data_IF_020404787936
#
_entry.id   IF_020404787936
#
_cell.length_a   1.000
_cell.length_b   1.000
_cell.length_c   1.000
_cell.angle_alpha   90.00
_cell.angle_beta   90.00
_cell.angle_gamma   90.00
#
_symmetry.space_group_name_H-M   'P 1'
#
loop_
_entity.id
_entity.type
_entity.pdbx_description
1 polymer ?
#
# COMPACT_ATOMS: atom_id res chain seq x y z
N UNK A 1 9.98 2.04 -1.67
CA UNK A 1 9.06 1.63 -2.35
C UNK A 1 7.62 1.77 -1.53
N UNK A 2 7.09 3.16 -2.32
CA UNK A 2 5.69 3.45 -1.41
C UNK A 2 4.57 2.54 -1.45
N UNK A 3 3.83 2.69 -0.43
CA UNK A 3 2.73 1.30 -0.69
C UNK A 3 1.80 1.47 -2.28
N UNK A 4 1.48 3.25 -2.87
CA UNK A 4 0.90 2.87 -4.27
C UNK A 4 1.73 1.86 -5.33
N UNK A 5 2.89 2.02 -5.29
CA UNK A 5 3.98 1.03 -6.05
C UNK A 5 3.38 -0.26 -5.97
N UNK A 6 4.04 -0.33 -4.40
CA UNK A 6 3.42 -2.06 -4.09
C UNK A 6 2.19 -2.37 -4.64
N UNK A 7 1.20 -1.17 -4.17
CA UNK A 7 -0.30 -1.84 -4.64
C UNK A 7 -0.59 -2.30 -6.11
N UNK A 8 0.16 -1.24 -7.10
CA UNK A 8 0.36 -1.07 -9.07
C UNK A 8 0.93 -2.41 -9.19
N UNK A 9 1.72 -2.87 -8.79
CA UNK A 9 2.65 -4.19 -9.10
C UNK A 9 2.20 -5.48 -8.76
N UNK A 10 1.24 -5.27 -7.09
CA UNK A 10 0.47 -6.83 -6.74
C UNK A 10 -0.69 -6.69 -8.27
N UNK A 11 -1.40 -5.79 -8.48
CA UNK A 11 -2.59 -5.28 -9.18
C UNK A 11 -1.98 -5.76 -10.47
N UNK A 12 -0.89 -5.39 -11.40
CA UNK A 12 -0.68 -6.01 -12.75
C UNK A 12 0.00 -7.01 -13.02
N UNK A 13 0.57 -7.67 -11.76
CA UNK A 13 1.19 -9.16 -11.75
C UNK A 13 -0.50 -9.80 -11.47
N UNK A 14 -1.39 -9.25 -10.37
CA UNK A 14 -2.50 -10.40 -10.18
C UNK A 14 -3.67 -10.32 -11.54
N UNK A 15 -3.57 -9.21 -12.18
CA UNK A 15 -4.39 -9.10 -13.35
C UNK A 15 -3.98 -10.15 -14.27
N UNK A 16 -2.12 -9.91 -14.96
CA UNK A 16 -1.75 -10.63 -15.90
C UNK A 16 -2.20 -12.48 -15.68
N UNK A 17 -2.13 -12.70 -13.99
CA UNK A 17 -2.39 -14.49 -13.49
C UNK A 17 -3.71 -14.55 -13.93
N UNK A 18 -4.64 -13.59 -13.44
CA UNK A 18 -6.11 -13.86 -13.42
C UNK A 18 -6.50 -14.46 -15.41
N UNK A 19 -6.16 -13.08 -16.17
CA UNK A 19 -6.27 -13.55 -17.28
C UNK A 19 -5.86 -14.71 -18.11
N UNK A 20 -4.45 -14.65 -17.66
CA UNK A 20 -3.74 -16.24 -17.95
C UNK A 20 -4.71 -17.65 -17.74
N UNK A 21 -4.63 -17.12 -16.03
CA UNK A 21 -5.39 -18.34 -16.15
C UNK A 21 -7.13 -18.75 -16.42
N UNK A 22 -7.52 -17.71 -16.93
CA UNK A 22 -8.85 -17.48 -17.03
C UNK A 22 -8.86 -17.97 -18.86
N UNK A 23 -8.19 -17.36 -19.53
CA UNK A 23 -8.07 -17.97 -21.22
C UNK A 23 -7.78 -19.58 -21.16
N UNK A 24 -6.83 -20.13 -19.81
CA UNK A 24 -6.42 -21.53 -19.75
C UNK A 24 -7.52 -22.26 -19.30
N UNK A 25 -8.14 -22.04 -18.75
CA UNK A 25 -9.21 -22.39 -18.50
C UNK A 25 -10.31 -22.62 -19.31
N UNK A 26 -10.33 -21.68 -19.92
CA UNK A 26 -11.86 -21.71 -21.07
C UNK A 26 -11.24 -22.73 -22.29
N UNK A 27 -9.44 -22.54 -22.55
CA UNK A 27 -9.32 -23.50 -23.08
C UNK A 27 -9.36 -25.13 -22.98
N UNK A 28 -9.05 -25.11 -21.45
CA UNK A 28 -9.02 -26.50 -21.21
C UNK A 28 -10.56 -26.90 -21.17
N UNK A 29 -11.86 -26.18 -20.79
CA UNK A 29 -12.90 -26.40 -21.11
C UNK A 29 -13.71 -27.00 -22.39
N UNK A 30 -12.96 -26.44 -23.66
CA UNK A 30 -12.76 -26.56 -24.98
C UNK A 30 -11.88 -28.14 -25.10
N UNK A 31 -11.12 -28.30 -24.55
CA UNK A 31 -10.59 -29.98 -25.28
C UNK A 31 -11.30 -30.46 -24.00
N UNK A 32 -11.73 -30.45 -23.14
CA UNK A 32 -12.66 -31.81 -22.44
C UNK A 32 -14.13 -31.92 -23.43
N UNK A 33 -14.69 -30.91 -23.80
CA UNK A 33 -15.73 -30.71 -24.36
C UNK A 33 -16.06 -31.63 -25.61
N UNK A 34 -14.48 -31.93 -25.68
CA UNK A 34 -14.21 -32.43 -27.15
C UNK A 34 -14.32 -31.92 -28.42
N UNK A 35 -13.98 -30.48 -28.25
CA UNK A 35 -14.11 -29.43 -29.66
C UNK A 35 -12.51 -29.09 -29.84
N UNK A 36 -11.55 -29.38 -29.32
CA UNK A 36 -10.29 -29.32 -29.23
C UNK A 36 -9.65 -30.79 -29.09
N UNK A 37 -8.99 -31.39 -29.86
CA UNK A 37 -8.55 -32.72 -29.56
C UNK A 37 -6.63 -32.45 -29.50
N UNK A 38 -6.65 -32.54 -28.57
CA UNK A 38 -4.82 -32.36 -28.10
C UNK A 38 -4.52 -33.58 -28.55
N UNK A 39 -3.51 -33.86 -29.38
CA UNK A 39 -2.75 -35.23 -30.13
C UNK A 39 -2.10 -35.67 -29.03
N UNK A 40 -2.43 -35.75 -28.23
CA UNK A 40 -1.58 -36.18 -26.90
C UNK A 40 -2.17 -37.72 -26.29
N UNK A 41 -1.97 -38.62 -27.07
CA UNK A 41 -2.18 -40.00 -27.07
C UNK A 41 -1.80 -40.75 -25.46
N UNK A 42 -2.98 -41.63 -25.17
CA UNK A 42 -2.15 -42.75 -24.10
C UNK A 42 -2.31 -41.96 -22.92
N UNK A 43 -2.11 -42.51 -21.47
CA UNK A 43 -1.48 -41.88 -20.39
C UNK A 43 -0.89 -40.84 -20.07
N UNK A 44 -0.24 -40.07 -20.94
CA UNK A 44 0.52 -39.01 -20.92
C UNK A 44 -0.34 -37.71 -21.13
N UNK A 45 -0.79 -38.20 -22.31
CA UNK A 45 -2.36 -36.80 -22.29
C UNK A 45 -3.36 -36.68 -21.41
N UNK A 46 -3.92 -37.90 -20.74
CA UNK A 46 -4.96 -37.54 -19.59
C UNK A 46 -4.03 -36.66 -18.62
N UNK A 47 -2.51 -37.20 -18.01
CA UNK A 47 -2.24 -36.69 -17.30
C UNK A 47 -1.92 -35.44 -17.27
N UNK A 48 -1.25 -34.86 -18.83
CA UNK A 48 -1.23 -33.54 -19.17
C UNK A 48 -2.26 -32.57 -19.45
N UNK A 49 -3.42 -32.68 -19.47
CA UNK A 49 -4.88 -32.43 -19.27
C UNK A 49 -4.89 -31.97 -17.58
N UNK A 50 -5.06 -32.80 -16.48
CA UNK A 50 -4.94 -32.63 -15.48
C UNK A 50 -4.43 -31.96 -14.87
N UNK A 51 -2.89 -32.12 -15.10
CA UNK A 51 -1.58 -30.80 -14.55
C UNK A 51 -2.21 -29.58 -14.90
N UNK A 52 -2.13 -29.52 -16.34
CA UNK A 52 -2.55 -28.05 -16.90
C UNK A 52 -3.91 -27.59 -16.10
N UNK A 53 -4.71 -28.35 -16.07
CA UNK A 53 -6.19 -28.08 -15.49
C UNK A 53 -5.87 -27.18 -13.88
N UNK A 54 -4.81 -28.24 -13.18
CA UNK A 54 -4.48 -27.51 -11.99
C UNK A 54 -3.24 -26.33 -12.00
N UNK A 55 -2.75 -26.10 -12.90
CA UNK A 55 -1.92 -25.16 -12.81
C UNK A 55 -2.44 -23.80 -13.50
N UNK A 56 -3.32 -24.00 -14.28
CA UNK A 56 -4.42 -22.84 -14.94
C UNK A 56 -5.04 -22.23 -13.04
N UNK A 57 -6.05 -23.09 -12.40
CA UNK A 57 -6.56 -23.27 -11.03
C UNK A 57 -5.55 -22.61 -10.18
N UNK A 58 -4.02 -23.02 -10.21
CA UNK A 58 -3.33 -21.99 -8.82
C UNK A 58 -3.10 -21.07 -9.43
N UNK A 59 -2.61 -20.64 -10.55
CA UNK A 59 -2.47 -19.00 -11.14
C UNK A 59 -4.00 -18.35 -10.87
N UNK A 60 -4.90 -18.58 -10.90
CA UNK A 60 -6.27 -17.90 -11.00
C UNK A 60 -6.55 -17.53 -9.86
N UNK A 61 -6.40 -18.95 -8.43
CA UNK A 61 -6.00 -18.63 -6.83
C UNK A 61 -5.18 -17.56 -6.59
N UNK A 62 -3.87 -17.30 -7.46
CA UNK A 62 -2.44 -16.72 -6.66
C UNK A 62 -3.32 -15.31 -7.31
N UNK A 63 -3.39 -15.43 -8.31
CA UNK A 63 -3.82 -13.80 -9.23
C UNK A 63 -4.77 -13.03 -8.14
N UNK A 64 -6.45 -14.37 -8.00
CA UNK A 64 -7.14 -13.34 -7.37
C UNK A 64 -6.44 -12.82 -5.86
N UNK A 65 -5.80 -13.59 -5.08
CA UNK A 65 -5.51 -13.52 -3.97
C UNK A 65 -4.42 -12.23 -3.91
N UNK A 66 -3.65 -12.08 -4.85
CA UNK A 66 -3.00 -10.67 -5.58
C UNK A 66 -3.70 -9.82 -5.41
N UNK A 67 -5.22 -9.62 -6.55
CA UNK A 67 -5.74 -8.23 -6.44
C UNK A 67 -6.54 -7.80 -5.04
N UNK A 68 -7.06 -8.80 -4.45
CA UNK A 68 -7.68 -8.87 -3.19
C UNK A 68 -6.66 -7.55 -2.35
N UNK A 69 -4.96 -8.32 -2.14
CA UNK A 69 -3.94 -7.71 -1.55
C UNK A 69 -3.66 -5.93 -1.91
N UNK A 70 -3.80 -6.62 -3.21
CA UNK A 70 -3.73 -4.97 -3.71
C UNK A 70 -4.50 -3.88 -3.17
N UNK A 71 -5.79 -4.44 -3.61
CA UNK A 71 -7.58 -3.79 -3.00
C UNK A 71 -7.09 -3.09 -1.33
N UNK A 72 -6.62 -4.57 -0.64
CA UNK A 72 -6.51 -3.69 0.73
C UNK A 72 -5.39 -3.12 0.70
N UNK A 73 -4.10 -2.80 0.22
CA UNK A 73 -3.18 -1.61 0.71
C UNK A 73 -3.25 -0.98 0.32
N UNK A 74 -3.64 -0.95 -1.17
CA UNK A 74 -4.65 0.64 -1.77
C UNK A 74 -5.52 1.54 -0.84
N UNK A 75 -6.56 0.77 -0.15
CA UNK A 75 -7.77 1.14 0.70
C UNK A 75 -6.49 1.62 2.35
N UNK A 76 -5.99 0.78 2.99
CA UNK A 76 -4.74 0.91 3.75
C UNK A 76 -4.24 2.31 3.12
N UNK A 77 -3.63 2.57 2.74
CA UNK A 77 -3.09 4.32 1.63
C UNK A 77 -4.00 5.36 1.56
N UNK A 78 -5.20 4.82 1.14
CA UNK A 78 -6.15 5.86 1.31
C UNK A 78 -6.28 6.32 2.45
N UNK A 79 -6.51 5.82 3.71
CA UNK A 79 -7.00 5.84 4.92
C UNK A 79 -5.50 6.88 5.73
N UNK A 80 -4.77 6.06 5.52
CA UNK A 80 -3.65 7.02 6.24
C UNK A 80 -3.00 7.81 5.51
N UNK A 81 -3.04 8.44 4.37
CA UNK A 81 -2.92 9.36 3.46
C UNK A 81 -4.05 10.78 3.69
N UNK A 82 -5.51 10.16 3.90
CA UNK A 82 -6.60 11.07 4.40
C UNK A 82 -6.22 11.58 6.18
N UNK A 83 -5.72 10.82 6.50
CA UNK A 83 -5.51 10.77 8.10
C UNK A 83 -4.09 11.95 8.09
N UNK A 84 -3.42 11.86 7.55
CA UNK A 84 -1.87 13.22 7.28
C UNK A 84 -2.43 14.08 6.99
N UNK A 85 -3.19 14.04 5.81
CA UNK A 85 -3.86 15.82 5.38
C UNK A 85 -4.95 16.54 6.42
N UNK A 86 -5.42 15.13 7.18
CA UNK A 86 -6.42 15.71 8.55
C UNK A 86 -5.80 16.71 9.27
N UNK A 87 -4.83 15.68 9.57
CA UNK A 87 -3.38 16.30 10.84
C UNK A 87 -2.87 17.42 10.01
N UNK A 88 -2.17 17.19 9.13
CA UNK A 88 -1.62 18.24 8.54
C UNK A 88 -2.39 19.83 8.25
N UNK A 89 -3.62 19.67 8.38
CA UNK A 89 -4.47 20.64 7.81
C UNK A 89 -4.69 21.63 9.26
N UNK A 90 -5.37 20.44 9.98
CA UNK A 90 -5.33 21.28 11.63
C UNK A 90 -4.27 21.63 11.66
N UNK A 91 -3.52 20.89 11.63
CA UNK A 91 -2.03 21.82 12.37
C UNK A 91 -1.85 22.98 11.78
N UNK A 92 -1.47 23.27 10.48
CA UNK A 92 -1.28 23.90 9.70
C UNK A 92 -2.45 25.59 10.33
N UNK A 93 -3.59 24.79 10.62
CA UNK A 93 -4.47 26.06 11.12
C UNK A 93 -4.86 26.53 12.38
N UNK A 94 -3.96 26.19 12.85
CA UNK A 94 -4.24 26.16 14.72
C UNK A 94 -2.47 27.11 14.78
N UNK A 95 -1.80 26.24 14.23
CA UNK A 95 0.07 26.87 14.69
C UNK A 95 0.55 27.45 13.52
N UNK A 96 1.38 28.22 13.83
CA UNK A 96 2.60 28.60 13.05
C UNK A 96 3.85 28.60 13.10
N UNK A 97 4.88 29.10 12.54
CA UNK A 97 6.42 28.78 12.58
C UNK A 97 6.23 30.47 14.12
N UNK A 98 5.91 30.97 14.30
CA UNK A 98 6.44 31.98 15.18
C UNK A 98 5.63 31.43 16.95
N UNK A 99 4.20 30.58 16.88
CA UNK A 99 3.88 30.32 17.77
C UNK A 99 4.74 28.60 18.26
N UNK A 100 5.36 27.99 17.44
CA UNK A 100 6.18 26.85 17.84
C UNK A 100 7.31 27.45 19.00
N UNK A 101 8.44 28.47 18.02
CA UNK A 101 9.18 29.31 18.45
C UNK A 101 8.72 30.00 19.72
N UNK A 102 7.77 30.45 19.90
CA UNK A 102 7.49 30.86 21.10
C UNK A 102 7.16 30.07 22.32
N UNK A 103 7.27 28.46 21.57
CA UNK A 103 7.24 27.47 22.91
C UNK A 103 8.25 26.64 23.06
N UNK A 104 9.50 27.21 22.60
CA UNK A 104 11.45 26.75 22.66
C UNK A 104 11.72 27.72 23.68
N UNK A 105 12.34 27.33 24.71
CA UNK A 105 13.49 27.59 25.98
C UNK A 105 14.04 28.73 24.75
N UNK A 106 14.50 29.90 25.77
CA UNK A 106 15.35 31.05 25.58
C UNK A 106 16.68 31.22 24.99
N UNK A 107 17.33 30.08 25.96
CA UNK A 107 18.62 29.67 25.99
C UNK A 107 19.01 28.53 25.26
N UNK A 108 18.39 27.65 24.52
CA UNK A 108 18.43 26.46 23.82
C UNK A 108 19.64 26.79 22.34
N UNK A 109 20.77 26.27 22.53
CA UNK A 109 21.36 26.62 21.58
C UNK A 109 21.23 25.98 20.71
N UNK A 110 21.43 26.50 19.55
CA UNK A 110 20.78 26.24 17.99
C UNK A 110 21.17 24.76 17.47
N UNK A 111 22.00 24.15 18.04
CA UNK A 111 21.94 22.62 17.82
C UNK A 111 20.79 21.59 18.83
N UNK A 112 19.85 22.47 19.29
CA UNK A 112 18.83 21.78 20.20
C UNK A 112 17.40 22.12 20.02
N UNK A 113 17.17 23.44 19.17
CA UNK A 113 16.27 24.13 18.19
C UNK A 113 15.50 23.05 17.56
N UNK A 114 16.23 22.28 16.71
CA UNK A 114 15.63 21.10 16.12
C UNK A 114 14.63 19.90 16.84
N UNK A 115 15.22 19.45 17.91
CA UNK A 115 14.25 18.68 18.79
C UNK A 115 13.56 19.54 19.36
N UNK A 116 13.68 20.56 20.17
CA UNK A 116 12.46 21.48 20.91
C UNK A 116 11.33 21.67 19.55
N UNK A 117 11.54 22.15 18.35
CA UNK A 117 10.42 22.61 17.72
C UNK A 117 9.70 21.02 17.32
N UNK A 118 10.54 19.87 16.97
CA UNK A 118 9.63 18.28 16.72
C UNK A 118 9.00 17.93 17.99
N UNK A 119 9.70 17.73 19.18
CA UNK A 119 8.89 17.47 20.38
C UNK A 119 7.50 18.47 20.42
N UNK A 120 7.72 19.80 20.42
CA UNK A 120 6.38 20.48 20.46
C UNK A 120 5.22 20.56 19.48
N UNK A 121 5.64 19.85 18.15
CA UNK A 121 4.93 19.21 16.76
C UNK A 121 4.27 18.26 17.26
N UNK A 122 5.09 17.02 17.50
CA UNK A 122 4.77 15.99 17.96
C UNK A 122 4.00 15.91 19.40
N UNK A 123 3.83 17.07 20.46
CA UNK A 123 3.11 16.85 21.36
C UNK A 123 1.55 17.63 21.14
N UNK A 124 1.64 18.49 20.55
CA UNK A 124 0.28 19.33 20.12
C UNK A 124 -0.43 18.28 19.07
N UNK A 125 -0.04 17.25 18.06
CA UNK A 125 -0.72 16.34 17.47
C UNK A 125 -1.17 15.44 18.07
N UNK A 126 -0.14 15.29 19.43
CA UNK A 126 -0.59 13.88 20.10
C UNK A 126 -2.06 14.12 21.10
N UNK A 127 -2.16 15.41 21.25
CA UNK A 127 -3.32 16.32 22.63
C UNK A 127 -4.52 16.73 21.61
N UNK A 128 -4.26 16.53 20.38
CA UNK A 128 -5.60 16.48 19.27
C UNK A 128 -6.02 14.98 19.10
N UNK A 129 -4.99 14.16 18.47
CA UNK A 129 -5.00 13.06 17.65
C UNK A 129 -4.35 11.92 18.87
N UNK A 130 -4.93 11.32 19.33
CA UNK A 130 -4.77 10.13 20.74
C UNK A 130 -4.12 9.08 20.21
N UNK A 131 -4.30 8.62 19.02
CA UNK A 131 -4.41 7.28 17.86
C UNK A 131 -4.03 7.27 16.65
N UNK A 132 -2.57 8.18 16.82
CA UNK A 132 -1.39 8.68 15.37
C UNK A 132 -0.67 7.36 15.62
N UNK A 133 -0.51 6.68 14.88
CA UNK A 133 0.77 5.53 14.66
C UNK A 133 2.51 6.14 14.58
N UNK A 134 2.78 5.73 14.97
CA UNK A 134 4.34 6.68 15.25
C UNK A 134 5.04 6.64 13.88
N UNK A 135 4.76 5.99 12.97
CA UNK A 135 5.39 5.83 11.40
C UNK A 135 4.99 7.26 10.55
N UNK A 136 2.94 7.54 10.58
CA UNK A 136 2.55 8.52 10.64
C UNK A 136 3.16 10.06 11.31
N UNK A 137 2.94 9.83 12.52
CA UNK A 137 3.70 11.20 13.54
C UNK A 137 5.63 11.36 12.82
N UNK A 138 6.19 10.49 13.11
CA UNK A 138 7.74 11.02 12.62
C UNK A 138 7.38 11.08 10.95
N UNK A 139 6.50 11.04 10.07
CA UNK A 139 6.66 11.63 9.08
C UNK A 139 5.85 13.11 8.70
N UNK A 140 4.49 13.21 9.55
CA UNK A 140 4.05 14.57 9.80
C UNK A 140 5.38 15.21 10.52
N UNK A 141 5.79 14.98 11.66
CA UNK A 141 6.40 16.14 12.29
C UNK A 141 7.94 17.07 10.94
N UNK A 142 8.53 15.53 10.37
CA UNK A 142 9.52 16.09 9.52
C UNK A 142 8.82 17.13 8.34
N UNK A 143 7.40 16.55 7.83
CA UNK A 143 7.05 17.36 6.92
C UNK A 143 6.57 18.95 7.40
N UNK A 144 5.74 18.99 8.54
CA UNK A 144 5.30 20.10 9.30
C UNK A 144 6.74 21.43 9.42
N UNK A 145 8.41 20.51 9.81
CA UNK A 145 9.22 20.73 10.19
C UNK A 145 9.71 21.60 9.09
N UNK A 146 9.93 20.50 7.91
CA UNK A 146 10.58 21.18 6.15
C UNK A 146 9.24 22.51 6.26
N UNK A 147 8.01 22.66 6.66
CA UNK A 147 7.24 23.71 5.89
C UNK A 147 7.38 24.73 6.48
N UNK A 148 7.58 24.70 7.83
CA UNK A 148 7.53 26.19 8.43
C UNK A 148 8.84 26.79 8.70
N UNK A 149 10.27 25.94 8.45
CA UNK A 149 11.71 26.21 9.19
C UNK A 149 12.63 25.74 7.98
N UNK A 150 12.38 25.18 6.88
CA UNK A 150 13.19 25.28 5.73
C UNK A 150 12.76 25.69 4.51
#
# INVERSE_FOLDING_TARGET
MTLTEKAKDLKSSGYTLVLIGGIGLIAMALVLSGAVKLQLEGAFGVIAEVVMTLLFGMFLVSGIRALIRAKTVAMDAVRETGKKEEIKKWFTENYDAASIDGETEAETEDSDIYFERTDIIRRRISERFMDVEESLMSQLIEELYTEYFE
#
